data_IF_456158621878
#
_entry.id   IF_456158621878
#
_cell.length_a   1.000
_cell.length_b   1.000
_cell.length_c   1.000
_cell.angle_alpha   90.00
_cell.angle_beta   90.00
_cell.angle_gamma   90.00
#
_symmetry.space_group_name_H-M   'P 1'
#
loop_
_entity.id
_entity.type
_entity.pdbx_description
1 polymer ?
#
# COMPACT_ATOMS: atom_id res chain seq x y z
N UNK A 1 5.41 -7.36 -0.97
CA UNK A 1 3.91 -7.64 -0.37
C UNK A 1 3.14 -6.62 -0.90
N UNK A 2 2.25 -7.00 -2.37
CA UNK A 2 1.23 -5.72 -3.18
C UNK A 2 -0.24 -6.82 -2.12
N UNK A 3 -1.09 -5.52 -2.35
CA UNK A 3 -2.77 -5.85 -1.84
C UNK A 3 -3.42 -7.05 -2.73
N UNK A 4 -2.60 -8.06 -3.15
CA UNK A 4 -3.19 -8.94 -4.19
C UNK A 4 -2.41 -10.10 -3.51
N UNK A 5 -1.85 -10.53 -2.69
CA UNK A 5 -1.30 -11.85 -2.08
C UNK A 5 -1.40 -11.54 -0.54
N UNK A 6 -1.95 -13.47 -0.17
CA UNK A 6 -2.70 -13.47 0.74
C UNK A 6 -1.76 -13.66 2.08
N UNK A 7 -0.89 -13.88 1.57
CA UNK A 7 0.33 -14.31 2.63
C UNK A 7 0.94 -13.71 4.01
N UNK A 8 0.50 -13.59 4.94
CA UNK A 8 0.74 -13.50 6.27
C UNK A 8 2.12 -13.41 6.23
N UNK A 9 3.35 -12.74 6.17
CA UNK A 9 4.45 -12.40 6.24
C UNK A 9 4.71 -12.06 8.09
N UNK A 10 5.67 -12.09 8.84
CA UNK A 10 6.09 -12.12 10.14
C UNK A 10 7.42 -12.28 10.26
N UNK A 11 8.44 -11.03 10.67
CA UNK A 11 9.91 -10.98 11.12
C UNK A 11 10.19 -10.70 12.19
N UNK A 12 11.13 -10.81 13.04
CA UNK A 12 11.83 -10.44 14.18
C UNK A 12 12.49 -9.25 13.82
N UNK A 13 12.47 -8.16 14.27
CA UNK A 13 13.98 -7.08 13.75
C UNK A 13 14.43 -6.37 15.61
N UNK A 14 15.13 -6.39 15.62
CA UNK A 14 15.81 -6.12 17.16
C UNK A 14 15.20 -6.96 18.47
N UNK A 15 14.37 -7.73 18.05
CA UNK A 15 13.60 -8.44 19.33
C UNK A 15 12.49 -8.30 19.05
N UNK A 16 11.83 -6.67 18.14
CA UNK A 16 10.79 -7.01 18.35
C UNK A 16 9.66 -7.25 16.64
N UNK A 17 8.42 -8.07 17.05
CA UNK A 17 7.73 -9.17 15.83
C UNK A 17 7.17 -8.19 15.18
N UNK A 18 7.53 -7.64 13.92
CA UNK A 18 6.99 -7.14 12.77
C UNK A 18 6.00 -8.05 11.69
N UNK A 19 4.53 -7.33 11.67
CA UNK A 19 3.82 -7.33 10.47
C UNK A 19 4.10 -7.07 8.91
N UNK A 20 4.75 -8.00 8.41
CA UNK A 20 5.52 -6.99 6.70
C UNK A 20 4.29 -6.55 5.95
N UNK A 21 3.96 -5.67 5.96
CA UNK A 21 3.46 -4.74 4.96
C UNK A 21 3.58 -5.02 3.24
N UNK A 22 4.48 -4.44 3.45
CA UNK A 22 5.52 -4.48 1.71
C UNK A 22 7.17 -4.75 1.76
N UNK A 23 7.21 -5.60 1.20
CA UNK A 23 8.93 -6.46 1.09
C UNK A 23 9.15 -6.43 -0.44
N UNK A 24 10.38 -6.49 -0.60
CA UNK A 24 11.17 -6.64 -2.63
C UNK A 24 11.02 -5.06 -2.73
N UNK A 25 10.65 -3.73 -1.94
CA UNK A 25 10.63 -2.57 -2.76
C UNK A 25 11.67 -1.91 -2.63
N UNK A 26 12.52 -1.31 -4.11
CA UNK A 26 13.24 -0.88 -4.68
C UNK A 26 13.08 0.67 -4.67
N UNK A 27 11.72 1.34 -4.44
CA UNK A 27 11.91 2.58 -5.07
C UNK A 27 11.47 2.78 -3.78
N UNK A 28 12.40 4.06 -3.00
CA UNK A 28 12.46 4.98 -1.87
C UNK A 28 11.28 5.40 -1.42
N UNK A 29 10.26 6.01 -2.56
CA UNK A 29 9.21 6.89 -2.97
C UNK A 29 8.19 6.26 -1.73
N UNK A 30 8.28 4.82 -2.33
CA UNK A 30 7.29 3.77 -2.20
C UNK A 30 7.09 3.64 -0.71
N UNK A 31 8.63 3.80 0.02
CA UNK A 31 8.89 3.50 1.93
C UNK A 31 8.60 4.47 2.05
N UNK A 32 8.76 5.45 1.93
CA UNK A 32 8.43 7.10 2.28
C UNK A 32 7.15 7.27 2.12
N UNK A 33 6.41 6.30 1.38
CA UNK A 33 4.30 6.37 1.46
C UNK A 33 4.07 5.89 2.33
N UNK A 34 4.54 4.64 2.04
CA UNK A 34 3.92 3.79 3.10
C UNK A 34 4.43 4.03 4.68
N UNK A 35 5.55 4.54 4.83
CA UNK A 35 5.56 5.12 6.43
C UNK A 35 4.90 6.00 6.72
N UNK A 36 4.42 6.80 5.87
CA UNK A 36 3.59 8.34 6.11
C UNK A 36 2.72 7.72 6.79
N UNK A 37 2.00 7.20 5.51
CA UNK A 37 0.41 6.88 5.64
C UNK A 37 -0.19 6.12 7.10
N UNK A 38 0.98 4.62 6.92
CA UNK A 38 1.08 4.11 8.21
C UNK A 38 0.80 4.61 10.03
N UNK A 39 1.34 5.37 9.84
CA UNK A 39 2.09 6.14 10.98
C UNK A 39 0.85 7.27 10.93
N UNK A 40 0.08 8.33 10.63
CA UNK A 40 -0.62 8.92 10.03
C UNK A 40 -1.87 8.16 10.84
N UNK A 41 -2.18 6.74 10.30
CA UNK A 41 -3.06 6.21 10.93
C UNK A 41 -2.99 5.05 12.11
N UNK A 42 -1.89 5.83 12.73
CA UNK A 42 -1.42 5.30 14.60
C UNK A 42 -0.72 3.85 14.07
N UNK A 43 -0.53 3.76 13.03
CA UNK A 43 0.29 2.36 13.25
C UNK A 43 2.14 2.59 13.78
N UNK A 44 2.69 1.90 14.28
CA UNK A 44 4.32 2.37 14.71
C UNK A 44 4.85 1.38 13.16
N UNK A 45 5.67 1.66 12.39
CA UNK A 45 5.74 1.34 11.27
C UNK A 45 7.57 1.25 11.65
N UNK A 46 8.05 0.06 11.16
CA UNK A 46 9.63 0.20 10.97
C UNK A 46 10.25 -0.40 8.76
N UNK A 47 10.97 0.52 8.75
CA UNK A 47 11.42 0.44 7.54
C UNK A 47 12.95 -0.75 7.54
N UNK A 48 13.16 -1.49 6.55
CA UNK A 48 14.46 -2.04 6.49
C UNK A 48 14.97 -2.30 5.52
N UNK A 49 16.43 -2.37 5.07
CA UNK A 49 16.77 -3.17 4.58
C UNK A 49 16.75 -4.66 4.50
N UNK A 50 16.37 -5.60 3.53
CA UNK A 50 16.34 -6.92 3.69
C UNK A 50 17.65 -7.62 3.43
N UNK A 51 17.99 -8.82 3.73
CA UNK A 51 19.38 -9.35 4.06
C UNK A 51 19.43 -10.01 2.13
N UNK A 52 20.44 -9.67 1.89
CA UNK A 52 20.98 -9.92 0.53
C UNK A 52 21.19 -11.41 0.09
N UNK A 53 20.70 -12.02 -0.64
CA UNK A 53 21.41 -13.96 -0.76
C UNK A 53 22.89 -13.61 -1.46
N UNK A 54 23.40 -12.79 -1.92
CA UNK A 54 24.62 -12.67 -3.02
C UNK A 54 24.43 -11.21 -2.63
N UNK A 55 25.85 -10.71 -2.96
CA UNK A 55 25.98 -9.68 -2.91
C UNK A 55 26.03 -8.68 -4.01
N UNK A 56 25.64 -9.21 -5.12
CA UNK A 56 25.49 -8.62 -6.21
C UNK A 56 23.56 -8.76 -6.63
N UNK A 57 23.08 -8.79 -5.66
CA UNK A 57 21.60 -9.06 -5.92
C UNK A 57 21.34 -7.62 -5.73
N UNK A 58 19.94 -7.08 -6.08
CA UNK A 58 19.39 -5.63 -5.69
C UNK A 58 19.35 -5.30 -4.62
N UNK A 59 19.67 -4.46 -3.74
CA UNK A 59 19.22 -4.22 -2.34
C UNK A 59 17.91 -4.38 -2.26
N UNK A 60 16.65 -4.51 -1.43
CA UNK A 60 15.90 -4.43 -1.58
C UNK A 60 15.10 -3.99 0.04
N UNK A 61 14.18 -2.99 0.29
CA UNK A 61 13.75 -2.87 1.58
C UNK A 61 12.37 -3.68 1.61
N UNK A 62 12.08 -3.26 2.97
CA UNK A 62 10.55 -3.95 4.01
C UNK A 62 10.36 -3.01 4.33
N UNK A 63 8.71 -3.03 4.83
CA UNK A 63 7.89 -1.85 5.42
C UNK A 63 6.75 -3.20 6.43
N UNK A 64 7.56 -2.46 7.69
CA UNK A 64 6.47 -3.56 8.51
C UNK A 64 5.72 -3.12 9.62
N UNK A 65 4.90 -3.30 10.39
CA UNK A 65 4.29 -2.82 11.49
C UNK A 65 4.19 -3.42 12.97
N UNK A 66 4.00 -3.20 14.12
CA UNK A 66 3.89 -3.88 15.33
C UNK A 66 2.55 -4.46 15.21
N UNK A 67 1.45 -3.90 14.56
CA UNK A 67 0.17 -4.35 15.10
C UNK A 67 0.20 -5.87 14.06
N UNK A 68 0.26 -6.99 14.44
CA UNK A 68 -0.24 -8.19 14.29
C UNK A 68 -1.35 -8.13 13.40
N UNK A 69 -2.11 -8.26 13.66
CA UNK A 69 -3.94 -8.02 13.32
C UNK A 69 -3.59 -7.03 11.99
N UNK A 70 -3.32 -6.00 11.53
CA UNK A 70 -2.70 -5.65 10.60
C UNK A 70 -2.96 -6.19 9.06
N UNK A 71 -3.84 -5.75 8.30
CA UNK A 71 -3.84 -6.87 6.59
C UNK A 71 -4.08 -5.54 5.82
N UNK A 72 -2.80 -5.20 5.02
CA UNK A 72 -3.15 -4.22 4.16
C UNK A 72 -4.01 -4.22 2.91
N UNK A 73 -4.93 -5.21 2.99
CA UNK A 73 -5.67 -6.08 2.17
C UNK A 73 -7.28 -5.09 2.44
N UNK A 74 -7.45 -5.49 3.89
CA UNK A 74 -8.65 -5.19 5.05
C UNK A 74 -8.69 -3.68 5.34
N UNK A 75 -7.60 -3.59 5.48
CA UNK A 75 -7.53 -1.75 5.83
C UNK A 75 -7.60 -1.37 4.26
N UNK A 76 -7.31 -1.06 3.11
CA UNK A 76 -7.71 -0.42 2.13
C UNK A 76 -8.72 -0.94 1.97
N UNK A 77 -9.39 -2.04 1.27
CA UNK A 77 -10.92 -2.53 1.02
C UNK A 77 -11.71 -2.22 1.95
N UNK A 78 -11.73 -2.39 3.32
CA UNK A 78 -12.51 -1.84 4.61
C UNK A 78 -12.14 -0.35 4.68
N UNK A 79 -11.58 -0.02 3.96
CA UNK A 79 -11.77 1.62 4.47
C UNK A 79 -11.50 2.20 5.46
N UNK A 80 -10.25 1.76 6.52
CA UNK A 80 -10.09 1.95 7.51
C UNK A 80 -8.74 2.58 7.34
N UNK A 81 -8.19 3.20 6.82
CA UNK A 81 -6.91 4.27 6.35
C UNK A 81 -7.44 5.36 5.61
N UNK A 82 -7.08 6.85 6.22
CA UNK A 82 -7.12 8.10 5.68
C UNK A 82 -5.97 8.50 5.29
N UNK A 83 -6.57 9.65 4.06
CA UNK A 83 -5.05 10.58 4.16
C UNK A 83 -4.78 11.27 4.87
N UNK A 84 -4.19 12.28 4.87
CA UNK A 84 -3.76 14.10 5.52
C UNK A 84 -5.28 14.78 5.86
N UNK A 85 -5.66 15.01 4.72
CA UNK A 85 -6.54 15.56 4.13
C UNK A 85 -8.33 15.06 4.22
N UNK A 86 -7.90 13.84 5.40
CA UNK A 86 -9.29 13.10 5.36
C UNK A 86 -10.27 12.04 4.65
N UNK A 87 -9.24 11.60 3.31
CA UNK A 87 -10.18 11.03 2.60
C UNK A 87 -9.64 9.51 3.14
N UNK A 88 -10.22 8.52 2.41
CA UNK A 88 -10.47 7.44 2.48
C UNK A 88 -9.28 6.70 1.25
N UNK A 89 -8.20 5.91 1.85
CA UNK A 89 -7.55 5.18 0.89
C UNK A 89 -8.00 4.52 -0.06
N UNK A 90 -7.63 4.28 -1.59
CA UNK A 90 -8.58 3.80 -2.49
C UNK A 90 -7.31 2.52 -2.84
N UNK A 91 -7.37 1.50 -3.64
CA UNK A 91 -6.14 0.69 -3.89
C UNK A 91 -5.56 1.40 -4.92
N UNK A 92 -6.09 2.20 -5.87
CA UNK A 92 -5.28 2.94 -6.79
C UNK A 92 -4.69 3.96 -6.25
N UNK A 93 -5.09 5.05 -4.99
CA UNK A 93 -4.44 5.74 -4.48
C UNK A 93 -3.27 5.20 -3.43
N UNK A 94 -3.58 3.59 -3.02
CA UNK A 94 -2.49 2.29 -2.29
C UNK A 94 -1.16 2.57 -3.09
N UNK A 95 -1.52 2.01 -3.95
CA UNK A 95 -0.77 1.40 -5.32
C UNK A 95 -0.19 2.21 -6.09
N UNK A 96 -0.11 3.79 -6.18
CA UNK A 96 0.24 5.32 -6.46
C UNK A 96 0.06 5.18 -7.95
N UNK A 97 -1.05 4.55 -8.51
CA UNK A 97 -1.66 4.39 -9.50
C UNK A 97 -2.35 4.99 -10.40
N UNK A 98 -2.61 6.75 -9.52
CA UNK A 98 -3.20 7.59 -9.97
C UNK A 98 -2.77 8.20 -11.67
N UNK A 99 -4.00 8.31 -11.84
CA UNK A 99 -4.15 9.46 -13.46
C UNK A 99 -4.90 10.69 -12.68
N UNK A 100 -5.03 11.10 -11.78
CA UNK A 100 -5.41 12.85 -10.80
C UNK A 100 -7.00 12.56 -10.84
N UNK A 101 -7.57 11.65 -11.69
CA UNK A 101 -9.18 11.91 -11.79
C UNK A 101 -9.84 11.07 -10.87
N UNK A 102 -8.97 9.84 -10.19
CA UNK A 102 -10.10 9.17 -9.48
C UNK A 102 -9.14 8.83 -7.59
N UNK A 103 -8.33 10.23 -7.57
CA UNK A 103 -7.94 9.44 -6.30
C UNK A 103 -8.29 9.18 -4.58
N UNK A 104 -9.49 9.79 -4.90
CA UNK A 104 -11.00 9.17 -3.69
C UNK A 104 -11.92 8.71 -4.29
N UNK A 105 -12.20 8.37 -5.51
CA UNK A 105 -13.22 7.34 -5.85
C UNK A 105 -13.33 6.61 -5.43
N UNK A 106 -14.56 6.32 -4.46
CA UNK A 106 -14.95 4.98 -3.71
C UNK A 106 -14.77 4.12 -4.71
N UNK A 107 -15.73 4.14 -5.80
CA UNK A 107 -15.84 3.41 -6.66
C UNK A 107 -15.16 2.49 -7.45
N UNK A 108 -14.97 0.84 -7.03
CA UNK A 108 -13.93 0.28 -7.70
C UNK A 108 -14.31 -0.24 -9.45
N UNK A 109 -15.45 0.59 -9.94
CA UNK A 109 -15.83 0.51 -11.34
C UNK A 109 -15.81 1.65 -11.78
N UNK A 110 -14.61 1.86 -12.25
CA UNK A 110 -14.70 3.24 -13.53
C UNK A 110 -14.99 3.13 -14.96
N UNK A 111 -15.92 4.05 -14.87
CA UNK A 111 -16.72 4.01 -16.01
C UNK A 111 -16.01 5.03 -17.45
N UNK A 112 -15.22 5.03 -17.07
CA UNK A 112 -13.89 6.23 -17.97
C UNK A 112 -12.95 5.12 -18.55
N UNK A 113 -12.52 4.07 -17.07
CA UNK A 113 -11.32 2.99 -18.02
C UNK A 113 -12.03 1.89 -19.22
N UNK A 114 -13.14 2.04 -19.75
CA UNK A 114 -13.80 0.64 -20.28
C UNK A 114 -14.27 1.24 -21.55
N UNK A 115 -13.56 1.42 -22.98
CA UNK A 115 -13.65 1.49 -24.32
C UNK A 115 -15.14 1.30 -24.29
N UNK A 116 -15.99 0.39 -24.15
CA UNK A 116 -17.38 0.04 -24.40
C UNK A 116 -18.41 0.34 -23.75
N UNK A 117 -18.16 1.60 -22.54
CA UNK A 117 -19.08 2.41 -22.30
C UNK A 117 -18.96 3.71 -22.61
N UNK A 118 -18.91 4.21 -23.78
CA UNK A 118 -19.17 5.44 -25.09
C UNK A 118 -20.82 5.77 -23.81
N UNK A 119 -20.62 6.48 -22.98
CA UNK A 119 -22.57 7.17 -22.79
C UNK A 119 -22.19 8.14 -23.77
N UNK A 120 -23.81 8.17 -24.90
CA UNK A 120 -23.70 8.77 -25.27
C UNK A 120 -24.21 10.19 -24.63
N UNK A 121 -23.57 11.34 -24.77
CA UNK A 121 -24.20 12.81 -24.90
C UNK A 121 -24.92 13.03 -25.34
N UNK A 122 -26.33 13.04 -25.19
CA UNK A 122 -27.39 12.93 -26.04
C UNK A 122 -27.31 15.29 -25.64
N UNK A 123 -26.95 15.83 -26.56
CA UNK A 123 -27.32 17.15 -27.18
C UNK A 123 -28.71 17.80 -26.69
#
# INVERSE_FOLDING_TARGET
>A
MGLLSGKHIEKEIDGVLYRIVEAGITDQNRIAFLTEILELNGYEVKSGEEPRKKEEDPVTFMVGVTDMTFNPVLAVYGRRLFTKDDHRITPDYWNQKDDGKNQFNSNYWDYHKKPWFKVSSKS
#
